data_IF_927145301401
#
_entry.id   IF_927145301401
#
_cell.length_a   1.000
_cell.length_b   1.000
_cell.length_c   1.000
_cell.angle_alpha   90.00
_cell.angle_beta   90.00
_cell.angle_gamma   90.00
#
_symmetry.space_group_name_H-M   'P 1'
#
loop_
_entity.id
_entity.type
_entity.pdbx_description
1 polymer ?
#
# COMPACT_ATOMS: atom_id res chain seq x y z
N UNK A 1 4.88 -19.57 3.38
CA UNK A 1 5.09 -17.76 3.67
C UNK A 1 3.99 -17.20 4.42
N UNK A 2 4.26 -16.46 5.24
CA UNK A 2 3.12 -16.09 5.80
C UNK A 2 2.15 -14.82 5.32
N UNK A 3 0.80 -15.29 5.35
CA UNK A 3 0.06 -14.01 4.81
C UNK A 3 0.25 -12.91 4.54
N UNK A 4 0.88 -12.13 5.83
CA UNK A 4 1.11 -10.81 5.95
C UNK A 4 2.12 -10.43 5.08
N UNK A 5 3.41 -11.06 4.81
CA UNK A 5 4.47 -10.94 3.74
C UNK A 5 3.72 -11.33 2.13
N UNK A 6 2.59 -11.96 2.09
CA UNK A 6 2.14 -12.18 0.53
C UNK A 6 1.56 -10.85 0.21
N UNK A 7 0.57 -10.40 0.99
CA UNK A 7 0.18 -9.04 1.24
C UNK A 7 1.06 -8.23 0.73
N UNK A 8 1.86 -7.58 1.85
CA UNK A 8 2.85 -6.63 1.50
C UNK A 8 4.09 -7.01 0.51
N UNK A 9 4.33 -7.98 -0.54
CA UNK A 9 4.80 -8.05 -1.76
C UNK A 9 3.93 -7.34 -2.75
N UNK A 10 2.34 -7.88 -2.76
CA UNK A 10 1.46 -7.95 -3.49
C UNK A 10 1.43 -5.99 -3.78
N UNK A 11 1.57 -5.45 -2.34
CA UNK A 11 1.01 -4.28 -2.25
C UNK A 11 2.32 -3.25 -2.37
N UNK A 12 3.22 -3.93 -2.58
CA UNK A 12 4.72 -3.26 -2.94
C UNK A 12 4.50 -3.22 -4.90
N UNK A 13 4.04 -4.22 -4.84
CA UNK A 13 3.84 -4.66 -6.68
C UNK A 13 3.55 -3.36 -6.95
N UNK A 14 1.60 -3.46 -6.53
CA UNK A 14 0.74 -2.50 -7.24
C UNK A 14 1.36 -1.24 -6.86
N UNK A 15 2.13 -0.63 -5.70
CA UNK A 15 2.35 0.84 -5.98
C UNK A 15 3.52 1.07 -6.51
N UNK A 16 4.49 0.38 -6.88
CA UNK A 16 5.47 0.04 -8.35
C UNK A 16 4.88 0.16 -9.96
N UNK A 17 3.67 -0.52 -9.77
CA UNK A 17 2.91 -0.41 -10.76
C UNK A 17 2.21 0.80 -11.20
N UNK A 18 1.48 1.67 -10.00
CA UNK A 18 1.34 3.16 -10.20
C UNK A 18 2.51 3.83 -10.28
N UNK A 19 3.60 3.45 -9.91
CA UNK A 19 5.15 4.31 -10.54
C UNK A 19 4.67 4.94 -9.00
N UNK A 20 4.83 4.72 -7.88
CA UNK A 20 4.72 5.60 -7.07
C UNK A 20 6.41 6.06 -6.09
N UNK A 21 6.43 7.16 -5.97
CA UNK A 21 7.65 7.95 -5.87
C UNK A 21 7.19 8.88 -4.89
N UNK A 22 8.34 9.23 -3.54
CA UNK A 22 8.34 10.35 -2.52
C UNK A 22 7.00 11.25 -3.18
N UNK A 23 6.14 11.66 -2.25
CA UNK A 23 5.68 12.96 -2.30
C UNK A 23 4.37 13.05 -3.30
N UNK A 24 4.39 11.85 -3.62
CA UNK A 24 2.75 11.48 -4.71
C UNK A 24 1.87 11.05 -3.95
N UNK A 25 0.34 10.94 -4.06
CA UNK A 25 -0.55 10.80 -3.44
C UNK A 25 -1.20 10.21 -4.56
N UNK A 26 -2.05 8.97 -3.57
CA UNK A 26 -3.10 7.85 -4.52
C UNK A 26 -4.04 8.02 -3.99
N UNK A 27 -5.28 7.40 -4.43
CA UNK A 27 -6.72 6.94 -4.10
C UNK A 27 -6.87 5.86 -3.55
N UNK A 28 -6.96 5.40 -2.13
CA UNK A 28 -6.40 4.41 -1.71
C UNK A 28 -7.57 2.97 -2.69
N UNK A 29 -8.66 3.49 -3.14
CA UNK A 29 -9.35 2.68 -3.92
C UNK A 29 -8.27 1.91 -5.18
N UNK A 30 -7.18 3.11 -5.49
CA UNK A 30 -6.76 2.13 -6.58
C UNK A 30 -5.54 1.35 -6.11
N UNK A 31 -5.24 1.77 -4.99
CA UNK A 31 -4.51 0.18 -4.63
C UNK A 31 -5.10 -0.59 -3.84
N UNK A 32 -6.08 -0.82 -3.49
CA UNK A 32 -7.61 -1.83 -2.74
C UNK A 32 -8.05 -2.58 -3.33
N UNK A 33 -8.85 -1.98 -4.66
CA UNK A 33 -9.55 -2.75 -5.25
C UNK A 33 -8.98 -4.11 -6.22
N UNK A 34 -7.68 -3.46 -6.96
CA UNK A 34 -6.73 -4.36 -7.49
C UNK A 34 -6.57 -5.51 -6.34
N UNK A 35 -5.98 -5.06 -5.96
CA UNK A 35 -5.93 -6.24 -4.40
C UNK A 35 -6.78 -7.11 -4.16
N UNK A 36 -8.42 -6.18 -3.73
CA UNK A 36 -9.37 -7.38 -3.53
C UNK A 36 -9.43 -8.16 -4.38
N UNK A 37 -9.57 -7.77 -5.84
CA UNK A 37 -9.57 -8.59 -6.86
C UNK A 37 -8.90 -10.01 -6.83
N UNK A 38 -7.41 -9.60 -6.73
CA UNK A 38 -6.56 -10.41 -6.39
C UNK A 38 -6.44 -11.27 -4.76
N UNK A 39 -7.64 -11.17 -4.42
CA UNK A 39 -8.06 -12.33 -3.39
C UNK A 39 -7.44 -11.99 -2.12
N UNK A 40 -7.26 -10.45 -1.76
CA UNK A 40 -6.49 -10.27 -0.42
C UNK A 40 -7.46 -9.15 0.14
N UNK A 41 -8.16 -9.68 1.38
CA UNK A 41 -9.13 -9.14 2.42
C UNK A 41 -8.46 -7.59 3.12
N UNK A 42 -9.62 -6.54 2.85
CA UNK A 42 -9.15 -5.23 3.21
C UNK A 42 -8.29 -5.12 4.54
N UNK A 43 -8.89 -6.22 5.66
CA UNK A 43 -8.15 -6.24 6.70
C UNK A 43 -6.44 -6.83 6.59
N UNK A 44 -6.44 -7.15 5.34
CA UNK A 44 -4.98 -7.86 5.23
C UNK A 44 -4.46 -6.68 4.78
N UNK A 45 -4.80 -5.77 3.86
CA UNK A 45 -4.20 -4.61 3.06
C UNK A 45 -4.04 -3.40 4.01
N UNK A 46 -4.93 -3.66 5.17
CA UNK A 46 -4.92 -2.49 5.79
C UNK A 46 -3.44 -2.70 6.89
N UNK A 47 -3.30 -4.30 7.44
CA UNK A 47 -2.44 -4.65 7.98
C UNK A 47 -1.04 -4.39 7.77
N UNK A 48 -0.92 -4.20 6.23
CA UNK A 48 0.62 -3.70 5.82
C UNK A 48 0.42 -2.40 5.73
N UNK A 49 -0.42 -1.41 5.15
CA UNK A 49 -0.74 -0.26 5.01
C UNK A 49 -0.01 0.09 6.93
N UNK A 50 -0.66 0.07 7.47
CA UNK A 50 -0.43 0.64 9.06
C UNK A 50 1.20 0.37 9.31
N UNK A 51 1.45 -1.03 8.86
CA UNK A 51 3.09 -1.40 9.43
C UNK A 51 4.11 -0.29 8.58
N UNK A 52 3.75 0.19 7.14
CA UNK A 52 4.02 0.92 6.20
C UNK A 52 4.05 2.32 6.82
N UNK A 53 3.07 2.69 7.44
CA UNK A 53 2.73 4.09 7.70
C UNK A 53 3.62 4.42 9.35
N UNK A 54 3.90 3.18 10.28
CA UNK A 54 4.37 3.30 11.27
C UNK A 54 6.04 3.03 11.14
N UNK A 55 6.46 2.74 9.74
CA UNK A 55 7.90 2.92 9.02
C UNK A 55 8.33 3.94 8.28
N UNK A 56 7.31 5.05 8.09
CA UNK A 56 7.22 5.98 7.33
C UNK A 56 7.12 6.25 5.88
N UNK A 57 6.96 4.89 5.44
CA UNK A 57 7.10 4.65 4.13
C UNK A 57 5.68 5.13 3.42
N UNK A 58 4.49 5.30 3.72
CA UNK A 58 3.49 6.01 3.53
C UNK A 58 3.07 6.69 4.63
N UNK A 59 1.63 7.83 4.59
CA UNK A 59 0.85 8.15 5.34
C UNK A 59 -0.16 8.25 4.85
N UNK A 60 -1.33 7.99 6.12
CA UNK A 60 -2.98 8.25 5.61
C UNK A 60 -3.23 9.72 5.59
N UNK A 61 -3.84 10.39 4.13
CA UNK A 61 -4.01 11.62 4.05
C UNK A 61 -5.55 11.72 3.61
N UNK A 62 -5.70 13.25 3.96
CA UNK A 62 -7.43 13.30 3.67
C UNK A 62 -8.10 12.87 2.15
N UNK A 63 -9.43 12.62 2.64
CA UNK A 63 -9.90 12.40 1.60
C UNK A 63 -9.59 10.86 0.53
N UNK A 64 -9.69 9.77 1.63
CA UNK A 64 -8.86 8.60 1.12
C UNK A 64 -7.80 8.20 -0.15
N UNK A 65 -6.89 8.72 0.76
CA UNK A 65 -5.63 8.81 0.37
C UNK A 65 -4.33 8.41 1.26
N UNK A 66 -3.37 7.41 -0.06
CA UNK A 66 -2.24 7.65 0.51
C UNK A 66 -0.56 8.32 0.04
N UNK A 67 -0.16 9.04 1.24
CA UNK A 67 0.51 9.88 0.47
C UNK A 67 2.21 9.01 0.75
N UNK A 68 2.82 8.63 -0.59
CA UNK A 68 4.33 8.16 -0.34
C UNK A 68 5.15 9.18 0.37
N UNK A 69 5.79 8.81 1.30
CA UNK A 69 6.97 9.52 1.89
C UNK A 69 8.25 9.23 1.85
N UNK A 70 8.62 8.22 1.10
CA UNK A 70 9.93 7.86 1.17
C UNK A 70 10.12 6.74 -0.25
N UNK A 71 11.20 6.07 -0.76
CA UNK A 71 11.47 5.23 -1.52
C UNK A 71 10.29 3.86 -1.31
N UNK A 72 9.73 2.96 -2.11
CA UNK A 72 9.30 1.90 -1.89
C UNK A 72 10.85 0.98 -1.54
N UNK A 73 10.59 -0.22 -0.42
CA UNK A 73 11.64 -1.07 0.17
C UNK A 73 11.53 -1.69 -1.08
N UNK A 74 13.03 -2.86 -1.42
CA UNK A 74 13.08 -3.59 -2.52
C UNK A 74 12.46 -4.49 -2.69
#
# INVERSE_FOLDING_TARGET
MNRFFETEVALLERLRTLKASPEMSFNLNDIAMPMNAAGFSQSEIIAVLDAFEQEKVVAYAPGNRLLILKDLPD
#
